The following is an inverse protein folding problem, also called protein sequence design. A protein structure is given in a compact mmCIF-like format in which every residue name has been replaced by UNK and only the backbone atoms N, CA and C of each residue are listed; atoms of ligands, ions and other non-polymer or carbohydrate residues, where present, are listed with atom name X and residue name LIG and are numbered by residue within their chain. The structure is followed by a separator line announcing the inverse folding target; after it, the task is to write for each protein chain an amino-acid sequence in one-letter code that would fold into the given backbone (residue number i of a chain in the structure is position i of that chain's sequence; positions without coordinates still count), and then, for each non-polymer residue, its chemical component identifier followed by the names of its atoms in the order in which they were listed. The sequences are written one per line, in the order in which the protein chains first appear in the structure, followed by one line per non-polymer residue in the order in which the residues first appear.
data_IF_207165583579
#
_entry.id   IF_207165583579
#
_cell.length_a   1.000
_cell.length_b   1.000
_cell.length_c   1.000
_cell.angle_alpha   90.00
_cell.angle_beta   90.00
_cell.angle_gamma   90.00
#
_symmetry.space_group_name_H-M   'P 1'
#
loop_
_entity.id
_entity.type
_entity.pdbx_description
1 polymer ?
#
# COMPACT_ATOMS: atom_id res chain seq x y z
N UNK A 1 -11.08 12.98 6.21
CA UNK A 1 -10.76 11.73 6.69
C UNK A 1 -10.62 11.37 8.07
N UNK A 2 -10.95 10.85 8.65
CA UNK A 2 -10.73 10.83 9.92
C UNK A 2 -9.59 9.07 9.71
N UNK A 3 -9.39 8.18 9.05
CA UNK A 3 -8.15 7.72 8.47
C UNK A 3 -6.69 8.46 8.45
N UNK A 4 -6.48 8.97 8.23
CA UNK A 4 -5.53 9.65 7.43
C UNK A 4 -5.76 11.11 8.22
N UNK A 5 -6.30 11.99 8.68
CA UNK A 5 -6.38 13.08 9.47
C UNK A 5 -6.14 13.18 11.54
N UNK A 6 -6.00 11.74 11.55
CA UNK A 6 -6.02 11.34 12.85
C UNK A 6 -4.45 10.86 13.45
N UNK A 7 -3.60 11.02 14.59
CA UNK A 7 -2.52 10.59 15.38
C UNK A 7 -2.79 9.28 15.39
N UNK A 8 -2.27 8.61 14.72
CA UNK A 8 -1.72 7.12 14.70
C UNK A 8 -1.29 6.40 16.22
N UNK A 9 -1.24 5.07 16.69
CA UNK A 9 -0.90 4.54 17.82
C UNK A 9 0.72 4.60 18.07
N UNK A 10 1.15 4.62 17.28
CA UNK A 10 2.88 5.38 16.86
C UNK A 10 3.12 6.81 17.30
N UNK A 11 1.90 7.24 17.38
CA UNK A 11 2.15 9.16 17.97
C UNK A 11 2.22 10.13 16.52
N UNK A 12 2.19 9.52 15.24
CA UNK A 12 2.52 9.93 14.23
C UNK A 12 1.35 9.81 13.04
N UNK A 13 1.48 11.23 12.31
CA UNK A 13 0.49 11.53 11.24
C UNK A 13 0.66 11.03 9.59
N UNK A 14 0.05 10.34 9.35
CA UNK A 14 0.36 9.52 8.02
C UNK A 14 -1.19 10.68 7.13
N UNK A 15 -0.42 10.95 5.83
CA UNK A 15 -1.43 11.63 4.88
C UNK A 15 -1.57 9.83 4.17
N UNK A 16 -2.66 10.16 3.37
CA UNK A 16 -3.10 8.80 2.39
C UNK A 16 -2.05 8.72 1.41
N UNK A 17 -1.30 9.71 0.75
CA UNK A 17 -0.33 9.44 -0.70
C UNK A 17 0.77 9.11 0.86
N UNK A 18 1.09 9.47 1.78
CA UNK A 18 2.53 8.73 2.72
C UNK A 18 1.96 7.13 2.79
N UNK A 19 0.60 6.64 3.14
CA UNK A 19 0.89 5.82 3.46
C UNK A 19 0.81 4.91 2.40
N UNK A 20 -0.14 4.80 1.00
CA UNK A 20 0.16 4.54 0.09
C UNK A 20 1.81 4.16 -0.89
N UNK A 21 2.70 5.25 -1.03
CA UNK A 21 3.87 4.90 -0.46
C UNK A 21 4.46 3.83 -0.10
N UNK A 22 4.06 3.93 0.79
CA UNK A 22 4.50 2.94 2.18
C UNK A 22 4.50 1.61 1.73
N UNK A 23 2.75 1.17 0.94
CA UNK A 23 2.77 0.29 0.84
C UNK A 23 3.26 -0.39 -0.10
N UNK A 24 3.69 0.72 -1.46
CA UNK A 24 4.40 0.36 -2.59
C UNK A 24 6.14 0.09 -1.91
N UNK A 25 6.56 1.12 -1.33
CA UNK A 25 8.09 0.72 -1.10
C UNK A 25 8.54 -0.57 -0.22
N UNK A 26 6.81 -1.51 0.83
CA UNK A 26 7.16 -2.44 1.38
C UNK A 26 7.07 -3.57 0.57
N UNK A 27 6.48 -3.47 -0.66
CA UNK A 27 6.27 -4.85 -1.96
C UNK A 27 7.13 -5.13 -2.74
N UNK A 28 7.52 -3.62 -3.12
CA UNK A 28 8.09 -3.46 -4.40
C UNK A 28 10.13 -4.26 -4.37
N UNK A 29 10.52 -4.84 -5.25
CA UNK A 29 11.79 -5.32 -5.26
C UNK A 29 13.33 -4.82 -5.21
N UNK A 30 12.90 -3.19 -5.20
CA UNK A 30 14.20 -2.17 -5.32
C UNK A 30 13.93 -1.78 -3.67
N UNK A 31 14.79 -0.68 -3.45
CA UNK A 31 14.88 -0.03 -2.38
C UNK A 31 15.05 1.57 -1.83
N UNK A 32 14.43 2.02 -2.97
CA UNK A 32 13.93 3.65 -3.31
C UNK A 32 13.19 3.59 -3.25
N UNK A 33 12.86 4.48 -2.28
CA UNK A 33 11.85 5.46 -2.38
C UNK A 33 10.74 5.68 -3.47
N UNK A 34 9.53 5.18 -3.01
CA UNK A 34 8.38 5.83 -4.17
C UNK A 34 8.24 6.89 -4.46
N UNK A 35 7.97 8.10 -5.20
CA UNK A 35 7.74 9.22 -5.58
C UNK A 35 6.29 9.18 -6.51
N UNK A 36 5.70 9.30 -5.16
CA UNK A 36 3.98 9.50 -5.63
C UNK A 36 3.65 10.79 -6.98
N UNK A 37 4.66 11.59 -7.03
CA UNK A 37 4.38 12.69 -7.64
C UNK A 37 5.02 12.11 -9.21
N UNK A 38 5.51 11.27 -9.24
CA UNK A 38 6.36 11.14 -10.65
C UNK A 38 5.86 9.65 -11.02
N UNK A 39 5.45 8.99 -9.97
CA UNK A 39 4.63 7.02 -10.09
C UNK A 39 6.20 6.27 -10.22
N UNK A 40 7.10 6.55 -9.93
CA UNK A 40 8.12 5.34 -9.89
C UNK A 40 9.11 5.66 -8.75
N UNK A 41 9.82 5.03 -8.80
CA UNK A 41 11.09 4.63 -7.76
C UNK A 41 11.92 5.96 -7.84
N UNK A 42 12.02 6.23 -6.65
CA UNK A 42 12.88 7.59 -6.32
C UNK A 42 14.06 7.34 -6.31
N UNK A 43 15.56 8.65 -6.07
CA UNK A 43 16.44 8.53 -4.99
C UNK A 43 16.97 8.13 -3.69
N UNK A 44 16.12 8.36 -3.08
CA UNK A 44 16.29 8.02 -1.48
C UNK A 44 15.74 7.02 -0.98
N UNK A 45 16.83 6.09 0.06
CA UNK A 45 16.56 4.76 0.32
C UNK A 45 15.48 5.03 1.41
N UNK A 46 14.59 3.32 1.25
CA UNK A 46 13.48 3.53 1.98
C UNK A 46 13.53 2.38 3.47
N UNK A 47 14.65 1.76 3.63
CA UNK A 47 15.14 1.17 4.71
C UNK A 47 14.61 1.55 6.11
N UNK A 48 15.33 2.98 6.15
CA UNK A 48 15.68 3.73 6.87
C UNK A 48 14.11 3.75 7.85
N UNK A 49 13.61 3.50 7.38
CA UNK A 49 11.62 3.55 7.86
C UNK A 49 11.64 2.12 9.28
N UNK A 50 11.67 1.39 8.57
CA UNK A 50 11.95 -0.09 9.68
C UNK A 50 12.76 -0.46 10.17
N UNK A 51 14.05 -0.28 9.59
CA UNK A 51 15.22 -0.65 10.79
C UNK A 51 15.30 0.48 11.73
N UNK A 52 14.61 1.32 12.24
CA UNK A 52 15.10 2.08 13.47
C UNK A 52 13.88 2.27 14.63
N UNK A 53 12.75 1.29 14.29
CA UNK A 53 11.54 1.27 15.23
C UNK A 53 12.47 0.53 16.61
N UNK A 54 11.89 0.29 17.24
CA UNK A 54 12.24 -0.30 18.56
C UNK A 54 12.23 -2.04 18.44
N UNK A 55 11.73 -2.59 17.36
CA UNK A 55 11.45 -3.66 17.03
C UNK A 55 11.84 -3.68 15.56
N UNK A 56 13.14 -3.65 15.05
CA UNK A 56 13.33 -3.01 14.02
C UNK A 56 13.27 -4.74 12.79
N UNK A 57 12.61 -4.38 11.61
CA UNK A 57 12.44 -5.61 10.62
C UNK A 57 12.85 -4.85 9.18
N UNK A 58 12.85 -5.65 7.89
CA UNK A 58 13.54 -5.00 7.16
C UNK A 58 11.89 -5.15 6.30
N UNK A 59 11.70 -4.29 5.24
CA UNK A 59 10.57 -4.44 4.53
C UNK A 59 10.68 -5.70 3.47
N UNK A 60 9.66 -6.22 3.12
CA UNK A 60 9.56 -7.75 2.38
C UNK A 60 9.99 -7.81 0.77
N UNK A 61 10.08 -6.23 0.84
CA UNK A 61 11.02 -6.55 -1.17
C UNK A 61 10.28 -7.57 -2.04
N UNK A 62 9.12 -8.06 -1.70
CA UNK A 62 8.88 -9.20 -2.45
C UNK A 62 7.21 -9.06 -2.62
N UNK A 63 6.89 -9.82 -3.52
CA UNK A 63 5.32 -10.31 -3.67
C UNK A 63 4.70 -10.63 -2.13
N UNK A 64 3.54 -9.93 -1.45
CA UNK A 64 3.04 -10.75 -0.49
C UNK A 64 2.36 -12.32 -0.48
N UNK A 65 2.54 -12.75 1.08
CA UNK A 65 1.73 -13.88 0.83
C UNK A 65 0.55 -14.35 1.15
N UNK A 66 0.13 -12.83 2.30
CA UNK A 66 -0.91 -12.49 2.76
C UNK A 66 -1.62 -11.17 3.17
N UNK A 67 -2.79 -10.40 3.22
CA UNK A 67 -2.70 -9.65 3.32
C UNK A 67 -2.97 -8.99 4.56
N UNK A 68 -2.79 -10.01 5.46
CA UNK A 68 -2.27 -9.37 7.35
C UNK A 68 -0.97 -9.33 7.05
N UNK A 69 -0.03 -8.87 6.24
CA UNK A 69 1.29 -8.32 6.26
C UNK A 69 1.20 -7.28 6.05
N UNK A 70 0.11 -6.22 5.30
CA UNK A 70 0.06 -5.01 5.47
C UNK A 70 0.22 -4.03 7.03
N UNK A 71 -0.14 -5.11 7.62
CA UNK A 71 -0.23 -4.30 9.02
C UNK A 71 1.29 -4.23 9.54
N UNK A 72 2.58 -4.69 8.71
CA UNK A 72 4.01 -4.42 8.99
C UNK A 72 4.17 -3.17 8.37
N UNK A 73 3.29 -2.24 7.48
CA UNK A 73 3.54 -0.98 6.43
C UNK A 73 3.40 -0.14 7.61
N UNK A 74 4.13 0.73 7.27
CA UNK A 74 4.44 2.11 8.07
C UNK A 74 2.87 2.83 7.75
N UNK A 75 1.77 3.56 8.94
CA UNK A 75 0.81 4.17 9.05
C UNK A 75 -0.44 3.14 8.46
N UNK A 76 -0.13 1.92 8.01
CA UNK A 76 -1.31 0.97 8.26
C UNK A 76 -1.32 0.59 9.56
N UNK A 77 -2.94 0.46 9.90
CA UNK A 77 -3.18 0.73 11.34
C UNK A 77 -4.75 -0.68 11.09
N UNK A 78 -5.03 -1.03 12.42
CA UNK A 78 -6.03 -1.70 12.20
C UNK A 78 -7.62 -1.05 11.52
N UNK A 79 -7.63 0.35 12.06
CA UNK A 79 -8.83 1.04 11.35
C UNK A 79 -8.78 1.25 9.92
N UNK A 80 -7.59 0.97 9.13
CA UNK A 80 -6.96 1.13 7.87
C UNK A 80 -7.36 -0.39 7.25
N UNK A 81 -7.09 -1.46 7.87
CA UNK A 81 -7.17 -2.75 7.64
C UNK A 81 -8.74 -3.08 7.88
N UNK A 82 -9.31 -2.68 8.77
CA UNK A 82 -10.82 -3.08 8.95
C UNK A 82 -12.08 -2.25 7.72
N UNK A 83 -11.27 -0.79 7.31
CA UNK A 83 -11.84 -0.17 6.35
C UNK A 83 -11.60 -1.03 5.27
N UNK A 84 -10.54 -1.23 4.45
CA UNK A 84 -10.52 -1.68 3.24
C UNK A 84 -9.68 -3.23 3.32
N UNK A 85 -8.96 -4.44 4.17
CA UNK A 85 -8.73 -5.18 4.38
C UNK A 85 -9.53 -6.54 3.34
N UNK A 86 -10.88 -6.46 3.31
CA UNK A 86 -11.82 -6.91 3.24
C UNK A 86 -11.72 -6.87 1.40
N UNK A 87 -11.49 -6.11 1.41
CA UNK A 87 -11.58 -5.12 -0.64
C UNK A 87 -10.18 -5.91 -1.21
N UNK A 88 -9.20 -6.25 -0.20
CA UNK A 88 -8.05 -6.34 -0.86
C UNK A 88 -7.82 -7.77 -1.33
N UNK A 89 -6.69 -8.26 -1.90
CA UNK A 89 -6.57 -9.81 -1.91
C UNK A 89 -5.31 -9.90 -3.08
N UNK A 90 -4.59 -11.16 -2.22
CA UNK A 90 -2.83 -11.30 -2.59
C UNK A 90 -3.27 -12.47 -3.69
N UNK A 91 -2.49 -12.77 -5.18
CA UNK A 91 -2.37 -13.70 -5.73
C UNK A 91 -1.51 -14.27 -6.20
N UNK A 92 -0.93 -15.66 -6.13
CA UNK A 92 0.45 -16.00 -6.52
C UNK A 92 0.99 -15.92 -7.88
N UNK A 93 0.27 -15.49 -8.90
CA UNK A 93 0.79 -15.18 -10.30
C UNK A 93 0.04 -13.39 -10.71
N UNK A 94 1.45 -12.88 -10.93
CA UNK A 94 1.59 -12.08 -11.62
C UNK A 94 1.22 -12.08 -12.91
N UNK A 95 2.03 -12.73 -13.76
CA UNK A 95 1.73 -12.77 -14.75
C UNK A 95 0.23 -12.90 -15.91
N UNK A 96 -1.06 -12.86 -14.84
CA UNK A 96 -2.35 -12.74 -15.31
C UNK A 96 -3.20 -11.81 -13.59
N UNK A 97 -2.58 -11.20 -13.02
CA UNK A 97 -3.28 -10.52 -11.91
C UNK A 97 -4.32 -9.95 -12.63
N UNK A 98 -5.53 -10.30 -13.21
CA UNK A 98 -6.36 -9.05 -13.13
C UNK A 98 -7.61 -9.34 -12.44
N UNK A 99 -8.69 -8.07 -12.34
CA UNK A 99 -9.89 -7.69 -11.52
C UNK A 99 -10.52 -8.93 -12.30
N UNK A 100 -11.76 -9.79 -11.44
CA UNK A 100 -12.68 -10.08 -12.21
C UNK A 100 -13.85 -9.50 -12.39
N UNK A 101 -14.11 -8.59 -13.21
CA UNK A 101 -15.12 -7.81 -13.32
C UNK A 101 -16.79 -8.12 -13.32
N UNK A 102 -16.74 -9.77 -13.08
CA UNK A 102 -17.79 -10.60 -13.11
C UNK A 102 -18.32 -10.68 -11.04
N UNK A 103 -16.87 -10.54 -10.99
CA UNK A 103 -17.30 -10.30 -8.88
C UNK A 103 -17.26 -9.20 -7.96
N UNK A 104 -16.33 -8.42 -8.76
CA UNK A 104 -16.08 -6.81 -8.74
C UNK A 104 -17.12 -5.83 -8.23
N UNK A 105 -17.27 -5.40 -7.38
CA UNK A 105 -18.40 -4.65 -6.56
C UNK A 105 -18.98 -3.72 -7.51
N UNK A 106 -19.77 -2.64 -7.97
CA UNK A 106 -20.38 -1.87 -8.61
C UNK A 106 -19.40 -0.38 -8.29
N UNK A 107 -18.93 0.13 -7.19
CA UNK A 107 -17.74 0.71 -6.56
C UNK A 107 -16.08 0.66 -7.31
N UNK A 108 -15.89 -0.55 -6.71
CA UNK A 108 -14.64 -1.40 -7.14
C UNK A 108 -14.39 -0.94 -9.05
N UNK A 109 -15.62 -1.36 -9.69
CA UNK A 109 -15.72 -1.43 -10.83
C UNK A 109 -15.84 0.10 -11.70
N UNK A 110 -16.47 1.06 -11.02
CA UNK A 110 -16.99 2.55 -10.92
C UNK A 110 -15.56 3.36 -10.91
N UNK A 111 -14.63 2.75 -10.01
CA UNK A 111 -13.10 3.40 -9.52
C UNK A 111 -12.29 2.80 -10.59
N UNK A 112 -12.26 1.83 -10.98
CA UNK A 112 -11.29 1.24 -11.94
C UNK A 112 -11.68 2.08 -13.33
N UNK A 113 -13.04 1.88 -13.86
CA UNK A 113 -12.92 2.78 -15.03
C UNK A 113 -13.07 4.34 -15.06
N UNK A 114 -12.74 5.18 -13.66
CA UNK A 114 -12.68 6.29 -13.39
C UNK A 114 -11.24 6.76 -13.21
N UNK A 115 -10.35 5.84 -13.16
CA UNK A 115 -8.74 5.69 -13.35
C UNK A 115 -8.16 5.04 -14.17
N UNK A 116 -8.93 4.04 -15.40
CA UNK A 116 -8.56 3.55 -16.13
C UNK A 116 -8.34 4.73 -17.45
N UNK A 117 -9.05 5.34 -17.65
CA UNK A 117 -9.38 6.53 -18.99
C UNK A 117 -8.01 7.48 -18.62
N UNK A 118 -7.31 7.83 -17.83
CA UNK A 118 -6.60 8.99 -17.44
C UNK A 118 -4.92 8.51 -17.66
N UNK A 119 -5.02 7.17 -18.50
CA UNK A 119 -3.58 6.81 -19.21
C UNK A 119 -3.72 6.48 -20.50
N UNK A 120 -3.90 7.42 -21.43
CA UNK A 120 -3.74 7.73 -22.82
C UNK A 120 -3.42 8.88 -23.39
#
# INVERSE_FOLDING_TARGET
NPLFEEEKADGQRYTREQVLAAIVDYIDEDVQRFDMVKLASGSAQENYRYTQLYDPYEPRNARLDTIDELNLVEGVDDDLMLAFGDSLTVYGDSSNCKVNLNFASADQLALVIRHAVAEE
#
